data_IF_061111195736
#
_entry.id   IF_061111195736
#
_cell.length_a   1.000
_cell.length_b   1.000
_cell.length_c   1.000
_cell.angle_alpha   90.00
_cell.angle_beta   90.00
_cell.angle_gamma   90.00
#
_symmetry.space_group_name_H-M   'P 1'
#
loop_
_entity.id
_entity.type
_entity.pdbx_description
1 polymer ?
#
# COMPACT_ATOMS: atom_id res chain seq x y z
N UNK A 1 11.56 0.51 19.09
CA UNK A 1 11.56 0.08 17.41
C UNK A 1 10.71 0.64 16.64
N UNK A 2 11.31 0.53 15.66
CA UNK A 2 10.54 1.26 14.38
C UNK A 2 8.93 0.21 14.19
N UNK A 3 7.82 0.31 14.31
CA UNK A 3 6.75 -0.30 13.75
C UNK A 3 7.10 -1.27 12.35
N UNK A 4 7.54 -0.50 11.41
CA UNK A 4 8.31 -1.13 10.15
C UNK A 4 9.41 -1.99 10.09
N UNK A 5 10.12 -2.01 11.08
CA UNK A 5 11.36 -3.16 11.08
C UNK A 5 10.45 -4.37 11.97
N UNK A 6 9.56 -3.92 12.84
CA UNK A 6 8.71 -5.15 13.44
C UNK A 6 8.24 -6.11 12.38
N UNK A 7 7.37 -5.36 11.64
CA UNK A 7 6.61 -5.95 10.07
C UNK A 7 7.45 -6.70 9.35
N UNK A 8 9.09 -5.59 9.22
CA UNK A 8 9.91 -6.75 8.21
C UNK A 8 10.24 -8.02 8.98
N UNK A 9 11.28 -7.54 9.99
CA UNK A 9 11.30 -9.05 10.64
C UNK A 9 10.39 -10.17 10.81
N UNK A 10 9.73 -9.92 10.73
CA UNK A 10 8.30 -11.16 10.86
C UNK A 10 7.97 -11.53 9.74
N UNK A 11 7.80 -10.57 8.70
CA UNK A 11 7.41 -11.43 7.27
C UNK A 11 8.84 -11.77 6.36
N UNK A 12 9.77 -11.21 6.16
CA UNK A 12 10.66 -11.04 5.31
C UNK A 12 11.34 -12.74 4.81
N UNK A 13 11.39 -13.57 6.20
CA UNK A 13 11.86 -14.53 5.93
C UNK A 13 10.20 -15.58 5.57
N UNK A 14 9.57 -15.24 5.28
CA UNK A 14 8.38 -16.06 5.03
C UNK A 14 8.02 -15.85 3.40
N UNK A 15 6.79 -17.15 2.63
CA UNK A 15 6.44 -17.02 1.92
C UNK A 15 5.04 -15.82 1.33
N UNK A 16 5.01 -15.24 2.57
CA UNK A 16 3.63 -14.46 2.07
C UNK A 16 4.21 -13.75 1.51
N UNK A 17 2.77 -13.08 0.14
CA UNK A 17 2.61 -11.86 -0.20
C UNK A 17 2.25 -10.79 0.13
N UNK A 18 3.33 -9.91 0.46
CA UNK A 18 2.92 -8.49 1.19
C UNK A 18 3.78 -7.44 0.31
N UNK A 19 2.91 -6.05 0.20
CA UNK A 19 3.74 -4.96 0.05
C UNK A 19 3.12 -3.97 1.32
N UNK A 20 4.00 -2.67 1.49
CA UNK A 20 3.50 -1.77 1.94
C UNK A 20 2.97 -0.73 1.36
N UNK A 21 1.72 -0.32 1.62
CA UNK A 21 0.97 0.42 0.29
C UNK A 21 0.10 2.16 0.95
N UNK A 22 -0.08 3.31 0.37
CA UNK A 22 -1.19 4.12 1.41
C UNK A 22 0.20 5.33 1.47
N UNK A 23 0.06 6.03 2.43
CA UNK A 23 0.63 7.42 2.88
C UNK A 23 2.53 6.61 3.40
N UNK A 24 2.07 5.29 4.35
CA UNK A 24 3.66 4.98 4.28
C UNK A 24 4.66 4.31 3.68
N UNK A 25 3.61 3.94 2.50
CA UNK A 25 4.54 3.29 0.87
C UNK A 25 4.77 5.01 0.32
N UNK A 26 4.57 5.64 0.21
CA UNK A 26 4.67 7.19 0.05
C UNK A 26 5.86 8.10 0.42
N UNK A 27 5.88 7.83 2.05
CA UNK A 27 7.13 8.40 2.71
C UNK A 27 8.49 7.62 2.57
N UNK A 28 7.96 5.87 2.58
CA UNK A 28 9.64 4.74 2.16
C UNK A 28 9.97 5.76 0.54
N UNK A 29 9.34 5.80 -0.49
CA UNK A 29 9.25 6.21 -1.63
C UNK A 29 9.55 7.48 -1.80
N UNK A 30 10.01 8.61 -0.72
CA UNK A 30 10.43 9.88 -0.82
C UNK A 30 9.86 11.06 -1.06
N UNK A 31 8.52 10.65 -1.39
CA UNK A 31 7.11 11.72 -0.96
C UNK A 31 6.91 11.85 0.42
N UNK A 32 6.83 13.85 0.74
CA UNK A 32 7.08 14.26 2.27
C UNK A 32 5.67 13.87 2.71
N UNK A 33 4.99 12.75 2.92
CA UNK A 33 4.07 12.09 3.53
C UNK A 33 4.12 12.34 5.24
N UNK A 34 3.66 12.74 6.05
CA UNK A 34 3.48 12.19 7.58
C UNK A 34 2.57 10.67 7.76
N UNK A 35 2.76 9.68 7.12
CA UNK A 35 2.26 8.47 8.01
C UNK A 35 1.81 8.41 9.34
N UNK A 36 0.44 8.29 9.51
CA UNK A 36 -0.87 8.12 10.62
C UNK A 36 -0.41 6.53 11.00
N UNK A 37 -0.58 5.82 10.30
CA UNK A 37 -0.94 4.01 9.89
C UNK A 37 0.38 3.33 9.31
N UNK A 38 0.19 2.34 9.42
CA UNK A 38 0.58 1.22 7.87
C UNK A 38 -0.09 0.43 7.08
N UNK A 39 -0.46 0.45 6.21
CA UNK A 39 -0.74 0.00 5.28
C UNK A 39 -0.49 -1.39 4.58
N UNK A 40 -0.80 -2.45 4.81
CA UNK A 40 -0.23 -3.80 4.15
C UNK A 40 -1.75 -4.47 3.89
N UNK A 41 -1.19 -4.56 2.17
CA UNK A 41 -1.76 -5.03 1.17
C UNK A 41 -0.91 -6.29 0.99
N UNK A 42 -1.93 -7.60 0.66
CA UNK A 42 -1.81 -8.91 0.76
C UNK A 42 -2.59 -9.36 -0.52
N UNK A 43 -2.76 -11.02 -0.59
CA UNK A 43 -3.32 -11.73 -1.30
C UNK A 43 -4.34 -12.58 0.40
N UNK A 44 -5.27 -13.00 -0.15
CA UNK A 44 -6.05 -13.24 0.69
C UNK A 44 -5.95 -14.53 1.81
N UNK A 45 -5.00 -15.48 1.49
CA UNK A 45 -4.16 -16.30 2.40
C UNK A 45 -2.96 -15.82 3.17
N UNK A 46 -2.48 -14.62 2.62
CA UNK A 46 -1.53 -13.85 3.24
C UNK A 46 -2.09 -13.21 4.52
N UNK A 47 -3.52 -12.83 4.31
CA UNK A 47 -3.89 -11.56 5.26
C UNK A 47 -4.12 -12.55 6.33
N UNK A 48 -4.48 -13.39 6.45
CA UNK A 48 -4.95 -14.73 7.35
C UNK A 48 -3.30 -14.70 8.10
N UNK A 49 -2.05 -15.48 7.00
CA UNK A 49 -0.87 -15.96 7.82
C UNK A 49 -0.28 -14.80 8.62
N UNK A 50 -0.50 -12.94 7.94
CA UNK A 50 -0.07 -12.08 8.88
C UNK A 50 -0.64 -11.39 9.85
N UNK A 51 -2.02 -12.19 10.13
CA UNK A 51 -2.88 -12.06 11.17
C UNK A 51 -2.43 -13.14 12.48
N UNK A 52 -1.77 -14.61 11.94
CA UNK A 52 -0.93 -15.19 12.91
C UNK A 52 0.20 -14.85 13.40
N UNK A 53 0.85 -14.51 12.33
CA UNK A 53 1.82 -14.32 12.90
C UNK A 53 2.05 -12.83 13.83
N UNK A 54 0.92 -12.06 14.00
CA UNK A 54 1.08 -10.82 14.97
C UNK A 54 -0.07 -11.15 15.92
N UNK A 55 -0.42 -12.17 16.20
CA UNK A 55 -1.71 -12.20 16.87
C UNK A 55 -1.72 -11.45 18.27
N UNK A 56 -0.62 -11.24 18.72
CA UNK A 56 -0.55 -10.57 19.97
C UNK A 56 -0.73 -9.09 19.75
N UNK A 57 -0.89 -8.72 18.87
CA UNK A 57 -1.34 -7.23 18.25
C UNK A 57 -2.47 -7.33 17.48
N UNK A 58 -3.59 -8.35 17.56
CA UNK A 58 -4.35 -7.99 16.62
C UNK A 58 -5.73 -7.25 17.62
N UNK A 59 -6.36 -6.18 16.73
CA UNK A 59 -6.90 -4.90 17.74
C UNK A 59 -8.68 -6.10 16.95
N UNK A 60 -8.49 -6.31 15.90
CA UNK A 60 -9.53 -6.48 14.50
C UNK A 60 -9.06 -7.95 14.19
N UNK A 61 -10.00 -8.75 14.39
CA UNK A 61 -9.58 -10.32 13.42
C UNK A 61 -9.82 -9.84 12.05
N UNK A 62 -8.90 -11.04 10.78
CA UNK A 62 -9.12 -10.58 9.47
C UNK A 62 -10.65 -11.93 9.13
N UNK A 63 -11.04 -10.98 8.76
CA UNK A 63 -12.43 -11.21 7.99
C UNK A 63 -12.63 -10.14 6.55
N UNK A 64 -13.80 -10.87 6.14
CA UNK A 64 -14.08 -10.15 4.57
C UNK A 64 -14.89 -9.03 4.96
N UNK A 65 -14.66 -7.75 4.70
CA UNK A 65 -15.04 -7.09 4.97
C UNK A 65 -15.32 -6.04 3.47
N UNK A 66 -16.47 -5.25 3.30
CA UNK A 66 -16.87 -4.49 2.01
C UNK A 66 -17.94 -3.33 2.37
N UNK A 67 -17.22 -2.48 2.38
CA UNK A 67 -18.17 -0.77 2.66
C UNK A 67 -18.58 -0.19 1.27
N UNK A 68 -19.16 -1.34 0.62
CA UNK A 68 -20.03 -0.63 -1.33
C UNK A 68 -18.78 -0.30 -2.40
N UNK A 69 -17.68 0.56 -1.57
CA UNK A 69 -16.62 1.09 -2.69
C UNK A 69 -15.00 0.44 -2.78
N UNK A 70 -14.80 0.04 -1.58
CA UNK A 70 -13.59 -1.40 -1.51
C UNK A 70 -14.21 -2.82 -0.67
N UNK A 71 -13.58 -3.89 -1.13
CA UNK A 71 -13.50 -5.06 -0.23
C UNK A 71 -12.58 -5.78 -0.36
N UNK A 72 -11.86 -6.01 1.00
CA UNK A 72 -11.17 -7.16 1.30
C UNK A 72 -11.02 -8.17 2.28
N UNK A 73 -10.40 -9.11 2.68
CA UNK A 73 -10.32 -9.66 3.58
C UNK A 73 -9.32 -8.58 4.42
N UNK A 74 -10.14 -8.07 5.96
CA UNK A 74 -9.30 -7.05 6.64
C UNK A 74 -9.45 -7.25 7.49
N UNK A 75 -8.32 -7.02 8.15
CA UNK A 75 -8.07 -7.09 9.52
C UNK A 75 -7.10 -5.90 10.16
N UNK A 76 -6.66 -5.65 11.16
CA UNK A 76 -6.15 -4.84 12.15
C UNK A 76 -5.12 -5.11 13.23
N UNK A 77 -4.02 -5.05 13.42
CA UNK A 77 -3.44 -4.56 14.65
C UNK A 77 -3.04 -3.18 15.15
N UNK A 78 -2.32 -3.39 16.23
CA UNK A 78 -1.35 -2.21 16.66
C UNK A 78 -0.69 -2.60 17.40
N UNK A 79 0.54 -1.70 16.91
CA UNK A 79 2.10 -2.16 16.79
C UNK A 79 2.56 -0.95 17.52
N UNK A 80 3.27 -0.87 18.87
CA UNK A 80 3.67 0.40 20.08
C UNK A 80 2.37 1.46 19.41
N UNK A 81 1.47 1.45 19.39
CA UNK A 81 0.35 2.48 19.69
C UNK A 81 0.11 2.70 18.02
N UNK A 82 0.87 2.22 17.17
CA UNK A 82 0.47 2.51 15.55
C UNK A 82 -0.41 1.57 15.36
N UNK A 83 -1.48 1.55 14.68
CA UNK A 83 -2.31 1.07 13.51
C UNK A 83 -1.43 0.35 12.41
N UNK A 84 -2.00 -0.63 12.34
CA UNK A 84 -1.88 -1.94 10.98
C UNK A 84 -2.70 -2.02 10.51
N UNK A 85 -3.03 -1.75 9.07
CA UNK A 85 -4.06 -2.63 8.64
C UNK A 85 -3.83 -2.87 7.47
N UNK A 86 -4.43 -4.73 7.82
CA UNK A 86 -4.03 -6.09 6.84
C UNK A 86 -5.16 -6.13 5.88
N UNK A 87 -5.09 -5.68 4.34
CA UNK A 87 -5.82 -5.88 3.20
C UNK A 87 -5.42 -7.05 2.37
N UNK A 88 -5.92 -7.92 2.86
CA UNK A 88 -5.96 -9.14 1.46
C UNK A 88 -6.87 -9.63 0.45
N UNK A 89 -6.47 -9.59 -1.17
CA UNK A 89 -7.31 -9.32 -2.28
C UNK A 89 -8.66 -7.74 -1.97
N UNK A 90 -7.93 -6.88 -2.15
CA UNK A 90 -8.27 -6.40 -2.14
C UNK A 90 -9.17 -5.47 -3.48
N UNK A 91 -10.32 -5.42 -3.69
CA UNK A 91 -10.89 -5.04 -5.19
C UNK A 91 -11.68 -3.59 -4.86
N UNK A 92 -11.70 -3.08 -5.78
CA UNK A 92 -12.18 -1.26 -5.95
C UNK A 92 -13.71 -1.63 -7.10
N UNK A 93 -14.93 -0.69 -5.81
CA UNK A 93 -15.86 -0.85 -6.94
C UNK A 93 -15.68 0.59 -7.73
N UNK A 94 -15.66 0.18 -8.71
CA UNK A 94 -15.39 1.40 -10.03
C UNK A 94 -16.98 1.55 -11.22
N UNK A 95 -17.38 2.71 -10.65
CA UNK A 95 -19.12 2.54 -10.95
C UNK A 95 -19.73 1.68 -11.45
N UNK A 96 -20.19 0.71 -10.41
CA UNK A 96 -21.01 -0.35 -9.99
C UNK A 96 -20.77 -1.72 -10.21
N UNK A 97 -18.78 -1.69 -10.92
CA UNK A 97 -18.26 -3.05 -11.16
C UNK A 97 -17.11 -2.83 -10.14
N UNK A 98 -16.71 -4.37 -9.76
CA UNK A 98 -16.17 -4.53 -8.94
C UNK A 98 -14.52 -5.03 -9.52
N UNK A 99 -13.51 -4.25 -9.69
CA UNK A 99 -12.34 -4.92 -10.33
C UNK A 99 -11.83 -6.50 -9.54
N UNK A 100 -10.86 -7.19 -10.23
CA UNK A 100 -10.45 -8.37 -10.05
C UNK A 100 -9.20 -7.71 -8.96
N UNK A 101 -8.93 -8.56 -8.04
CA UNK A 101 -7.92 -8.70 -6.99
C UNK A 101 -6.41 -7.78 -7.81
N UNK A 102 -5.46 -7.01 -7.49
CA UNK A 102 -4.53 -6.60 -8.28
C UNK A 102 -3.26 -7.94 -7.99
N UNK A 103 -2.57 -8.47 -9.36
CA UNK A 103 -1.28 -8.72 -8.86
C UNK A 103 -0.74 -8.31 -8.40
N UNK A 104 -0.32 -8.37 -6.98
CA UNK A 104 1.14 -7.55 -6.50
C UNK A 104 2.74 -7.72 -6.96
N UNK A 105 2.68 -8.75 -7.50
CA UNK A 105 4.12 -9.55 -7.93
C UNK A 105 4.41 -8.33 -9.33
N UNK A 106 2.99 -7.36 -10.36
CA UNK A 106 3.06 -6.99 -11.58
C UNK A 106 3.95 -5.42 -10.80
N UNK A 107 3.03 -5.33 -9.29
CA UNK A 107 3.78 -3.71 -9.17
C UNK A 107 4.58 -3.71 -7.30
N UNK A 108 4.90 -4.52 -7.26
CA UNK A 108 5.48 -4.42 -6.33
C UNK A 108 7.26 -4.07 -7.00
N UNK A 109 7.28 -3.37 -5.84
CA UNK A 109 9.05 -2.52 -6.06
C UNK A 109 9.48 -2.90 -4.77
N UNK A 110 11.00 -2.93 -4.31
CA UNK A 110 11.69 -2.97 -3.17
C UNK A 110 12.32 -1.85 -3.14
N UNK A 111 12.12 -1.27 -2.13
CA UNK A 111 13.05 -0.01 -1.73
C UNK A 111 13.79 -0.16 -0.64
N UNK A 112 15.32 -0.11 -0.49
CA UNK A 112 16.47 0.02 0.77
C UNK A 112 16.07 1.00 1.46
N UNK A 113 15.98 0.50 3.12
CA UNK A 113 15.58 1.45 3.85
C UNK A 113 16.42 1.16 4.97
N UNK A 114 17.61 1.48 5.25
CA UNK A 114 18.53 1.04 6.23
C UNK A 114 19.07 -0.26 5.88
N UNK A 115 18.95 -1.27 6.15
CA UNK A 115 18.86 -2.19 6.03
C UNK A 115 17.82 -3.60 5.73
N UNK A 116 16.90 -2.69 5.69
CA UNK A 116 15.61 -3.07 5.25
C UNK A 116 15.02 -2.88 3.92
N UNK A 117 15.30 -4.72 3.29
CA UNK A 117 14.61 -4.67 1.54
C UNK A 117 13.13 -4.29 2.16
N UNK A 118 12.60 -3.23 1.73
CA UNK A 118 10.96 -3.09 1.78
C UNK A 118 10.22 -3.49 0.73
N UNK A 119 9.26 -4.57 0.56
CA UNK A 119 7.83 -4.22 -0.86
C UNK A 119 7.39 -3.05 -0.23
N UNK A 120 7.00 -2.11 -1.50
CA UNK A 120 6.02 -1.32 -1.37
C UNK A 120 5.62 -1.25 -2.97
N UNK A 121 4.16 -0.90 -3.20
CA UNK A 121 3.47 -0.77 -4.01
C UNK A 121 3.68 0.45 -4.58
N UNK A 122 4.27 0.25 -6.36
CA UNK A 122 4.30 1.38 -7.40
C UNK A 122 3.68 2.56 -7.22
N UNK A 123 4.28 3.82 -7.14
CA UNK A 123 3.78 4.83 -7.09
C UNK A 123 2.65 5.32 -8.38
N UNK A 124 3.22 4.75 -9.73
CA UNK A 124 2.23 4.82 -11.00
C UNK A 124 0.87 4.38 -10.30
N UNK A 125 0.50 3.19 -10.33
CA UNK A 125 -0.28 2.26 -9.90
C UNK A 125 -1.25 3.22 -9.14
N UNK A 126 -0.39 3.32 -7.97
CA UNK A 126 -0.90 4.28 -6.74
C UNK A 126 -1.49 5.15 -7.08
N UNK A 127 -1.02 5.83 -7.78
CA UNK A 127 -1.60 6.85 -8.34
C UNK A 127 -2.98 7.04 -9.04
N UNK A 128 -3.02 5.84 -9.94
CA UNK A 128 -3.85 5.25 -10.42
C UNK A 128 -5.23 4.88 -9.92
N UNK A 129 -4.94 4.02 -8.85
CA UNK A 129 -6.09 3.73 -7.76
C UNK A 129 -6.38 4.31 -7.04
N UNK A 130 -5.69 5.76 -7.01
CA UNK A 130 -6.27 6.66 -6.21
C UNK A 130 -6.82 7.76 -6.77
N UNK A 131 -7.09 7.78 -8.09
CA UNK A 131 -7.54 8.55 -9.21
C UNK A 131 -9.36 8.25 -9.42
N UNK A 132 -9.14 6.61 -9.83
CA UNK A 132 -10.17 6.02 -9.94
C UNK A 132 -10.99 5.95 -8.67
N UNK A 133 -10.33 6.34 -7.19
CA UNK A 133 -11.42 6.37 -6.23
C UNK A 133 -11.98 7.85 -5.96
N UNK A 134 -11.29 8.54 -6.82
CA UNK A 134 -12.31 9.99 -6.67
C UNK A 134 -11.22 11.13 -5.44
N UNK A 135 -9.93 10.09 -5.46
CA UNK A 135 -9.08 11.11 -4.20
C UNK A 135 -8.08 12.29 -4.79
N UNK A 136 -8.57 12.69 -5.07
CA UNK A 136 -7.91 13.97 -6.70
C UNK A 136 -6.31 14.20 -5.92
N UNK A 137 -6.91 14.88 -4.17
CA UNK A 137 -5.76 15.54 -3.81
C UNK A 137 -4.41 14.68 -3.61
N UNK A 138 -4.42 13.38 -3.34
CA UNK A 138 -3.20 12.41 -2.86
C UNK A 138 -2.50 12.44 -4.61
N UNK A 139 -3.97 12.20 -5.97
CA UNK A 139 -3.16 12.10 -6.76
C UNK A 139 -2.38 13.18 -7.41
N UNK A 140 -2.64 14.43 -6.94
CA UNK A 140 -2.13 15.42 -7.31
C UNK A 140 -0.73 15.37 -7.02
N UNK A 141 -0.59 15.46 -5.31
CA UNK A 141 0.99 14.97 -4.94
C UNK A 141 1.80 14.20 -5.65
N UNK A 142 1.19 13.20 -5.82
CA UNK A 142 1.95 11.50 -6.08
C UNK A 142 2.69 11.87 -7.86
N UNK A 143 1.67 12.33 -8.60
CA UNK A 143 1.99 13.18 -10.17
C UNK A 143 3.18 14.32 -9.91
N UNK A 144 3.15 15.38 -9.19
CA UNK A 144 4.13 16.32 -8.89
C UNK A 144 5.78 15.78 -8.09
N UNK A 145 5.26 14.90 -7.54
CA UNK A 145 6.21 13.83 -7.38
C UNK A 145 7.29 13.33 -8.63
N UNK A 146 6.42 12.63 -9.34
CA UNK A 146 7.11 11.52 -10.22
C UNK A 146 7.60 12.35 -11.25
N UNK A 147 7.07 13.72 -11.97
CA UNK A 147 7.44 14.39 -12.49
C UNK A 147 8.79 14.89 -12.38
N UNK A 148 8.94 15.39 -11.16
CA UNK A 148 10.16 16.03 -10.54
C UNK A 148 11.35 14.96 -10.82
N UNK A 149 11.00 13.98 -10.02
CA UNK A 149 11.86 12.27 -10.81
C UNK A 149 12.25 12.31 -12.34
N UNK A 150 11.28 12.86 -12.95
CA UNK A 150 11.89 12.15 -14.48
C UNK A 150 12.16 13.79 -14.98
N UNK A 151 12.21 14.82 -14.25
CA UNK A 151 12.88 16.13 -14.61
C UNK A 151 14.28 15.55 -14.36
N UNK A 152 14.71 14.93 -13.45
CA UNK A 152 16.17 14.65 -13.14
C UNK A 152 16.53 13.50 -13.37
N UNK A 153 16.00 12.74 -14.23
CA UNK A 153 16.22 11.59 -14.92
C UNK A 153 16.64 11.87 -16.12
N UNK A 154 15.77 13.11 -16.79
CA UNK A 154 15.82 13.25 -18.37
C UNK A 154 15.23 13.36 -18.89
N UNK A 155 13.54 12.73 -18.60
CA UNK A 155 12.63 12.41 -19.30
C UNK A 155 11.15 13.33 -19.72
N UNK A 156 11.48 14.21 -20.42
CA UNK A 156 10.31 15.19 -20.48
C UNK A 156 9.16 14.50 -21.29
N UNK A 157 7.73 14.78 -20.25
CA UNK A 157 6.41 14.45 -21.22
C UNK A 157 6.11 16.13 -21.06
N UNK A 158 5.39 16.70 -22.37
CA UNK A 158 3.91 17.71 -22.07
C UNK A 158 3.39 17.31 -21.63
N UNK A 159 2.45 18.32 -20.87
CA UNK A 159 0.89 18.22 -20.46
C UNK A 159 0.44 18.84 -21.45
N UNK A 160 -0.19 17.68 -22.15
CA UNK A 160 -1.39 18.27 -23.16
C UNK A 160 -2.84 17.46 -22.39
N UNK A 161 -3.44 18.12 -22.26
CA UNK A 161 -5.18 17.74 -21.75
C UNK A 161 -5.83 17.72 -20.45
N UNK A 162 -5.63 18.72 -19.95
CA UNK A 162 -6.93 18.77 -19.15
C UNK A 162 -7.09 20.34 -19.69
N UNK A 163 -8.59 20.77 -20.88
CA UNK A 163 -9.41 21.54 -20.68
C UNK A 163 -10.87 21.34 -20.33
#
# INVERSE_FOLDING_TARGET
MNVLRKIYEKLNDTNINWVITGSTAFAIQGIPFKPNDVDIQTDKEGAYKIEECFKEFVIAKVCFSSNGKISSHFGRLEIDGIKVEIMGDIQKNINGTWEEPVNLEKYKRYITLQDMRIPVLDLEYECEAYLKMGRVEKVILIKKYINQMKNEDGTIFSFDGLN
#
